data_IF_480303383770
#
_entry.id   IF_480303383770
#
_cell.length_a   1.000
_cell.length_b   1.000
_cell.length_c   1.000
_cell.angle_alpha   90.00
_cell.angle_beta   90.00
_cell.angle_gamma   90.00
#
_symmetry.space_group_name_H-M   'P 1'
#
loop_
_entity.id
_entity.type
_entity.pdbx_description
1 polymer ?
#
# COMPACT_ATOMS: atom_id res chain seq x y z
N UNK A 1 -11.33 -36.43 -7.54
CA UNK A 1 -10.39 -35.82 -8.05
C UNK A 1 -11.34 -34.39 -8.91
N UNK A 2 -12.50 -34.40 -9.03
CA UNK A 2 -13.30 -33.82 -9.94
C UNK A 2 -14.33 -32.58 -9.04
N UNK A 3 -14.46 -32.59 -7.81
CA UNK A 3 -14.72 -31.81 -6.63
C UNK A 3 -14.55 -30.67 -6.41
N UNK A 4 -12.89 -30.62 -6.60
CA UNK A 4 -11.78 -29.32 -6.15
C UNK A 4 -11.46 -28.54 -7.62
N UNK A 5 -11.91 -29.23 -8.62
CA UNK A 5 -11.77 -28.73 -9.96
C UNK A 5 -13.15 -28.15 -10.17
N UNK A 6 -14.61 -28.37 -10.00
CA UNK A 6 -15.59 -27.26 -9.78
C UNK A 6 -15.60 -26.23 -9.08
N UNK A 7 -14.74 -26.44 -7.53
CA UNK A 7 -14.49 -25.43 -6.44
C UNK A 7 -13.56 -24.24 -7.11
N UNK A 8 -12.27 -24.53 -8.02
CA UNK A 8 -11.57 -23.80 -8.64
C UNK A 8 -12.16 -22.65 -9.67
N UNK A 9 -12.78 -23.48 -10.56
CA UNK A 9 -13.85 -23.08 -11.50
C UNK A 9 -14.50 -22.09 -11.19
N UNK A 10 -15.44 -22.09 -10.26
CA UNK A 10 -16.21 -21.41 -9.23
C UNK A 10 -14.95 -20.02 -8.63
N UNK A 11 -14.52 -20.66 -8.24
CA UNK A 11 -13.04 -19.46 -7.52
C UNK A 11 -12.56 -18.16 -7.89
N UNK A 12 -12.24 -18.63 -9.58
CA UNK A 12 -11.54 -17.96 -10.06
C UNK A 12 -12.66 -16.55 -10.60
N UNK A 13 -13.33 -17.13 -11.41
CA UNK A 13 -14.28 -15.56 -12.12
C UNK A 13 -14.78 -14.67 -10.48
N UNK A 14 -15.11 -15.79 -9.17
CA UNK A 14 -15.37 -15.18 -7.98
C UNK A 14 -13.86 -14.16 -7.43
N UNK A 15 -12.65 -14.33 -7.61
CA UNK A 15 -11.54 -13.91 -7.41
C UNK A 15 -11.42 -12.44 -8.36
N UNK A 16 -11.92 -12.44 -9.89
CA UNK A 16 -11.38 -12.33 -10.91
C UNK A 16 -12.62 -10.86 -10.33
N UNK A 17 -13.84 -11.19 -10.24
CA UNK A 17 -14.69 -10.02 -10.32
C UNK A 17 -14.63 -9.17 -8.81
N UNK A 18 -14.27 -9.68 -7.67
CA UNK A 18 -13.52 -9.19 -6.60
C UNK A 18 -12.49 -8.04 -6.82
N UNK A 19 -11.07 -8.63 -7.76
CA UNK A 19 -10.20 -8.16 -8.44
C UNK A 19 -10.71 -6.56 -8.89
N UNK A 20 -11.43 -6.63 -9.89
CA UNK A 20 -12.44 -6.02 -10.66
C UNK A 20 -12.97 -4.62 -9.88
N UNK A 21 -14.11 -5.33 -8.71
CA UNK A 21 -14.25 -4.40 -8.11
C UNK A 21 -13.56 -3.64 -7.61
N UNK A 22 -12.42 -4.27 -6.61
CA UNK A 22 -11.16 -3.40 -5.88
C UNK A 22 -10.80 -2.58 -6.61
N UNK A 23 -10.22 -2.72 -7.63
CA UNK A 23 -9.44 -2.08 -8.98
C UNK A 23 -10.75 -0.92 -8.88
N UNK A 24 -11.99 -1.13 -9.54
CA UNK A 24 -13.17 -0.40 -10.03
C UNK A 24 -13.22 0.79 -8.70
N UNK A 25 -12.97 0.34 -7.49
CA UNK A 25 -13.98 1.39 -6.08
C UNK A 25 -13.01 1.70 -5.75
N UNK A 26 -11.37 1.24 -5.65
CA UNK A 26 -10.29 1.58 -4.90
C UNK A 26 -10.40 3.30 -4.79
N UNK A 27 -10.31 4.27 -3.74
CA UNK A 27 -10.35 5.24 -3.86
C UNK A 27 -8.88 5.59 -3.15
N UNK A 28 -7.55 6.19 -3.96
CA UNK A 28 -6.47 6.15 -3.22
C UNK A 28 -6.63 7.24 -2.17
N UNK A 29 -7.47 6.83 -1.27
CA UNK A 29 -7.09 7.97 -0.23
C UNK A 29 -6.11 8.33 0.57
N UNK A 30 -5.66 9.45 -0.15
CA UNK A 30 -4.19 10.23 0.79
C UNK A 30 -4.89 10.67 2.35
N UNK A 31 -4.32 9.86 3.26
CA UNK A 31 -5.22 10.44 4.63
C UNK A 31 -4.32 11.95 4.77
N UNK A 32 -5.44 12.38 5.55
CA UNK A 32 -4.99 13.99 5.68
C UNK A 32 -3.55 13.91 6.76
N UNK A 33 -3.00 14.99 6.28
CA UNK A 33 -1.61 15.01 6.81
C UNK A 33 -2.04 15.09 8.69
N UNK A 34 -0.71 13.94 8.90
CA UNK A 34 -0.49 13.65 10.39
C UNK A 34 -0.15 14.53 11.23
N UNK A 35 -0.13 15.11 11.86
CA UNK A 35 0.78 16.38 12.64
C UNK A 35 2.06 15.57 13.18
N UNK A 36 2.85 16.43 13.18
CA UNK A 36 4.30 15.46 13.60
C UNK A 36 4.70 14.84 14.81
N UNK A 37 3.82 14.05 15.55
CA UNK A 37 4.30 13.54 16.41
C UNK A 37 5.32 12.68 16.93
N UNK A 38 5.92 12.70 17.99
CA UNK A 38 7.36 12.26 18.26
C UNK A 38 7.75 11.14 18.28
N UNK A 39 6.68 10.56 18.11
CA UNK A 39 6.42 8.81 18.14
C UNK A 39 6.07 8.57 16.37
N UNK A 40 5.77 9.29 15.53
CA UNK A 40 5.69 9.16 13.99
C UNK A 40 7.36 9.71 13.92
N UNK A 41 7.47 8.73 12.03
CA UNK A 41 8.69 9.11 11.65
C UNK A 41 9.49 8.91 12.36
N UNK A 42 10.13 8.07 13.63
CA UNK A 42 11.26 7.82 14.42
C UNK A 42 12.46 7.43 13.49
N UNK A 43 13.72 8.59 13.22
CA UNK A 43 15.00 7.66 12.94
C UNK A 43 15.70 7.25 14.12
N UNK A 44 15.99 6.32 14.17
CA UNK A 44 17.36 5.70 15.24
C UNK A 44 18.55 5.73 14.95
N UNK A 45 18.44 5.55 13.36
CA UNK A 45 20.16 5.96 12.71
C UNK A 45 19.45 6.95 11.61
N UNK A 46 20.68 7.73 11.27
CA UNK A 46 20.40 8.99 10.32
C UNK A 46 20.57 8.53 8.92
N UNK A 47 20.80 7.44 8.69
CA UNK A 47 20.43 7.46 7.33
C UNK A 47 19.98 5.71 7.29
N UNK A 48 18.94 5.59 6.22
CA UNK A 48 18.32 4.45 5.57
C UNK A 48 19.98 3.87 4.64
N UNK A 49 19.91 2.15 5.06
CA UNK A 49 21.45 1.67 4.01
C UNK A 49 21.11 1.57 2.51
N UNK A 50 19.69 1.97 2.34
CA UNK A 50 19.37 2.28 0.42
C UNK A 50 19.65 3.92 0.18
N UNK A 51 20.65 4.52 1.65
CA UNK A 51 20.20 5.84 1.15
C UNK A 51 18.98 6.68 1.16
N UNK A 52 19.09 7.81 1.76
CA UNK A 52 18.45 9.08 1.84
C UNK A 52 17.65 8.48 3.10
N UNK A 53 16.13 9.71 3.09
CA UNK A 53 15.45 10.10 4.84
C UNK A 53 13.94 9.16 4.59
N UNK A 54 13.43 8.97 3.04
CA UNK A 54 12.46 7.77 3.41
C UNK A 54 12.81 6.43 2.93
N UNK A 55 12.01 5.73 3.64
CA UNK A 55 11.62 4.28 4.44
C UNK A 55 11.88 3.76 2.91
N UNK A 56 11.56 2.37 3.03
CA UNK A 56 11.68 1.29 1.51
C UNK A 56 10.97 1.28 0.81
N UNK A 57 9.69 1.83 0.97
CA UNK A 57 8.26 2.14 0.29
C UNK A 57 7.48 2.99 0.59
N UNK A 58 8.38 4.36 1.13
CA UNK A 58 7.66 5.88 1.12
C UNK A 58 8.11 6.22 -0.19
N UNK A 59 6.17 6.87 -0.39
CA UNK A 59 6.58 7.73 -1.36
C UNK A 59 6.77 9.13 -0.70
N UNK A 60 7.47 10.18 -1.71
CA UNK A 60 7.06 11.49 -1.34
C UNK A 60 6.37 12.45 -1.02
N UNK A 61 5.64 12.84 -0.51
CA UNK A 61 4.58 13.66 -0.07
C UNK A 61 5.27 15.00 -0.63
N UNK A 62 4.17 15.85 -1.69
CA UNK A 62 3.88 16.69 -1.89
C UNK A 62 4.74 18.30 -0.89
N UNK A 63 4.05 18.11 0.34
CA UNK A 63 4.49 19.47 0.80
C UNK A 63 5.24 18.97 2.10
N UNK A 64 6.23 18.00 1.85
CA UNK A 64 7.66 17.38 2.39
C UNK A 64 8.89 18.36 1.99
N UNK A 65 8.61 19.46 1.50
CA UNK A 65 9.71 20.59 1.29
C UNK A 65 10.70 19.78 0.25
N UNK A 66 10.18 19.02 -0.62
CA UNK A 66 11.33 18.95 -1.82
C UNK A 66 11.70 20.19 -2.71
N UNK A 67 12.78 20.90 -2.74
CA UNK A 67 13.65 21.33 -3.56
C UNK A 67 13.89 20.52 -4.86
#
# INVERSE_FOLDING_TARGET
MNKWRTVTFLAIPACAAFGVYSFATAEHGHGEEQPAYSYLKRRSREQWPWGGDLGLFEYPHKEDGGH
#
